data_IF_209598016290
#
_entry.id   IF_209598016290
#
_cell.length_a   1.000
_cell.length_b   1.000
_cell.length_c   1.000
_cell.angle_alpha   90.00
_cell.angle_beta   90.00
_cell.angle_gamma   90.00
#
_symmetry.space_group_name_H-M   'P 1'
#
loop_
_entity.id
_entity.type
_entity.pdbx_description
1 polymer ?
#
# COMPACT_ATOMS: atom_id res chain seq x y z
N UNK A 1 11.18 -22.09 -15.88
CA UNK A 1 11.45 -20.25 -15.11
C UNK A 1 13.06 -20.16 -14.94
N UNK A 2 13.32 -19.25 -15.51
CA UNK A 2 15.24 -18.92 -15.31
C UNK A 2 14.88 -17.98 -14.26
N UNK A 3 15.86 -18.71 -13.54
CA UNK A 3 16.23 -18.19 -11.75
C UNK A 3 17.55 -17.36 -11.60
N UNK A 4 17.92 -16.36 -12.80
CA UNK A 4 18.98 -16.11 -12.54
C UNK A 4 19.38 -14.35 -12.00
N UNK A 5 17.82 -14.03 -12.13
CA UNK A 5 17.12 -12.77 -11.34
C UNK A 5 16.83 -11.90 -10.72
N UNK A 6 15.66 -13.54 -10.54
CA UNK A 6 14.56 -13.20 -9.06
C UNK A 6 14.84 -14.78 -8.95
N UNK A 7 14.68 -14.91 -7.52
CA UNK A 7 14.72 -16.17 -6.79
C UNK A 7 12.81 -16.51 -6.84
N UNK A 8 11.95 -16.05 -6.50
CA UNK A 8 10.76 -15.92 -6.44
C UNK A 8 9.84 -14.71 -6.96
N UNK A 9 8.61 -15.14 -7.95
CA UNK A 9 7.67 -13.67 -7.94
C UNK A 9 6.47 -13.96 -7.89
N UNK A 10 5.53 -13.10 -7.88
CA UNK A 10 3.68 -13.34 -7.79
C UNK A 10 3.49 -14.09 -9.15
N UNK A 11 3.94 -13.65 -10.50
CA UNK A 11 4.03 -14.38 -11.66
C UNK A 11 4.63 -15.87 -11.63
N UNK A 12 5.59 -16.20 -11.03
CA UNK A 12 6.21 -17.27 -11.07
C UNK A 12 5.37 -18.47 -10.33
N UNK A 13 5.08 -17.81 -9.02
CA UNK A 13 4.38 -18.65 -7.67
C UNK A 13 3.19 -19.06 -8.17
N UNK A 14 2.01 -18.45 -9.23
CA UNK A 14 0.87 -18.33 -9.14
C UNK A 14 0.71 -19.01 -11.01
N UNK A 15 1.80 -18.88 -11.35
CA UNK A 15 1.86 -19.71 -12.67
C UNK A 15 1.30 -18.98 -13.70
N UNK A 16 1.35 -17.51 -13.74
CA UNK A 16 0.93 -16.73 -14.86
C UNK A 16 1.36 -16.30 -16.00
N UNK A 17 2.86 -17.45 -16.64
CA UNK A 17 3.14 -16.69 -17.76
C UNK A 17 2.59 -17.66 -18.94
N UNK A 18 2.90 -17.31 -20.09
CA UNK A 18 2.23 -17.67 -21.33
C UNK A 18 1.06 -17.73 -21.63
N UNK A 19 -0.16 -18.19 -21.20
CA UNK A 19 -1.59 -17.75 -21.45
C UNK A 19 -2.75 -17.18 -20.40
N UNK A 20 -1.75 -16.42 -19.30
CA UNK A 20 -2.11 -15.89 -18.55
C UNK A 20 -2.06 -14.93 -18.24
N UNK A 21 -1.48 -13.95 -19.36
CA UNK A 21 -0.77 -12.22 -19.04
C UNK A 21 -1.73 -11.65 -18.60
N UNK A 22 -2.87 -11.63 -18.83
CA UNK A 22 -4.38 -10.78 -18.84
C UNK A 22 -4.41 -10.78 -17.33
N UNK A 23 -4.04 -11.71 -16.68
CA UNK A 23 -4.50 -11.76 -14.96
C UNK A 23 -3.83 -10.65 -14.28
N UNK A 24 -2.57 -10.66 -14.85
CA UNK A 24 -1.89 -9.47 -14.30
C UNK A 24 -2.13 -7.76 -14.51
N UNK A 25 -2.75 -7.76 -15.66
CA UNK A 25 -3.35 -6.59 -16.48
C UNK A 25 -4.52 -6.46 -15.35
N UNK A 26 -5.57 -7.66 -15.08
CA UNK A 26 -6.92 -7.52 -14.33
C UNK A 26 -5.95 -7.15 -12.98
N UNK A 27 -5.49 -7.75 -12.42
CA UNK A 27 -5.24 -7.58 -10.81
C UNK A 27 -4.86 -5.82 -10.64
N UNK A 28 -4.00 -5.00 -11.96
CA UNK A 28 -3.66 -3.99 -11.74
C UNK A 28 -5.10 -3.63 -11.79
N UNK A 29 -6.02 -3.28 -12.87
CA UNK A 29 -6.86 -2.87 -13.10
C UNK A 29 -7.96 -2.56 -11.74
N UNK A 30 -8.61 -3.78 -11.52
CA UNK A 30 -9.49 -3.89 -10.25
C UNK A 30 -8.68 -3.43 -8.75
N UNK A 31 -7.21 -3.52 -8.55
CA UNK A 31 -6.75 -2.53 -7.67
C UNK A 31 -6.70 -1.12 -8.09
N UNK A 32 -7.03 -0.48 -9.09
CA UNK A 32 -7.18 1.05 -9.43
C UNK A 32 -8.53 0.89 -9.14
N UNK A 33 -9.68 0.16 -9.20
CA UNK A 33 -11.44 -0.02 -9.41
C UNK A 33 -11.30 -0.02 -7.69
N UNK A 34 -10.50 -0.45 -6.80
CA UNK A 34 -10.42 -0.63 -5.62
C UNK A 34 -10.34 0.36 -4.94
N UNK A 35 -9.23 0.92 -6.11
CA UNK A 35 -8.84 2.94 -5.12
C UNK A 35 -10.02 3.93 -5.55
N UNK A 36 -10.31 4.10 -6.41
CA UNK A 36 -11.60 5.02 -7.18
C UNK A 36 -12.81 4.77 -5.52
N UNK A 37 -13.38 3.05 -5.53
CA UNK A 37 -14.44 3.26 -4.66
C UNK A 37 -13.90 3.78 -3.27
N UNK A 38 -12.51 3.17 -2.52
CA UNK A 38 -12.03 2.93 -1.25
C UNK A 38 -11.44 4.44 -0.99
N UNK A 39 -11.57 5.82 -1.60
CA UNK A 39 -10.94 6.69 -1.31
C UNK A 39 -12.02 7.68 -0.65
N UNK A 40 -13.69 7.76 -1.40
CA UNK A 40 -14.12 8.24 -0.48
C UNK A 40 -14.94 7.65 0.25
N UNK A 41 -15.05 6.57 0.41
CA UNK A 41 -15.21 5.89 1.55
C UNK A 41 -14.70 5.62 2.76
N UNK A 42 -13.49 5.62 2.80
CA UNK A 42 -12.48 5.99 4.02
C UNK A 42 -12.41 7.56 3.81
N UNK A 43 -12.43 8.35 3.20
CA UNK A 43 -12.45 9.70 3.29
C UNK A 43 -13.97 9.98 4.33
N UNK A 44 -15.06 9.67 3.70
CA UNK A 44 -16.60 9.93 4.62
C UNK A 44 -16.09 8.88 6.13
N UNK A 45 -15.68 7.93 6.12
CA UNK A 45 -15.26 7.49 7.61
C UNK A 45 -14.45 8.28 8.57
N UNK A 46 -13.50 8.80 7.69
CA UNK A 46 -12.61 10.03 8.67
C UNK A 46 -13.19 10.79 9.11
N UNK A 47 -14.08 11.85 8.24
CA UNK A 47 -14.88 12.68 9.29
C UNK A 47 -16.10 12.39 9.74
N UNK A 48 -16.12 11.00 10.02
CA UNK A 48 -17.47 10.58 11.03
C UNK A 48 -16.54 10.45 12.29
N UNK A 49 -15.48 9.33 11.91
CA UNK A 49 -14.78 8.60 13.78
C UNK A 49 -13.74 9.35 13.71
N UNK A 50 -13.57 10.16 13.07
CA UNK A 50 -11.98 11.29 13.28
C UNK A 50 -11.37 10.67 12.24
N UNK A 51 -10.03 11.67 12.36
CA UNK A 51 -9.59 11.84 11.25
C UNK A 51 -7.98 10.66 11.56
N UNK A 52 -7.60 10.84 12.92
CA UNK A 52 -6.49 9.96 13.85
C UNK A 52 -6.66 8.64 14.16
N UNK A 53 -7.89 8.24 14.37
CA UNK A 53 -8.34 6.57 14.26
C UNK A 53 -8.29 5.79 12.87
N UNK A 54 -8.92 6.71 11.96
CA UNK A 54 -9.32 6.27 10.88
C UNK A 54 -8.22 6.06 10.00
N UNK A 55 -6.84 6.55 10.58
CA UNK A 55 -5.40 6.50 9.79
C UNK A 55 -4.93 5.58 10.54
N UNK A 56 -5.15 5.22 11.50
CA UNK A 56 -4.42 3.68 12.62
C UNK A 56 -5.34 2.62 11.48
N UNK A 57 -6.58 2.42 11.54
CA UNK A 57 -7.33 1.00 10.90
C UNK A 57 -7.48 1.02 9.82
N UNK A 58 -6.47 2.24 8.94
CA UNK A 58 -6.28 1.88 7.07
C UNK A 58 -5.04 1.33 7.42
N UNK A 59 -3.94 1.83 8.16
CA UNK A 59 -2.99 1.09 8.21
C UNK A 59 -2.63 0.08 9.06
N UNK A 60 -3.33 -0.76 9.82
CA UNK A 60 -3.80 -2.09 10.17
C UNK A 60 -4.24 -2.83 9.26
N UNK A 61 -5.59 -2.75 8.67
CA UNK A 61 -6.05 -3.61 6.98
C UNK A 61 -5.19 -3.21 6.22
N UNK A 62 -3.89 -2.51 6.10
CA UNK A 62 -2.93 -2.85 4.77
C UNK A 62 -2.47 -3.78 5.75
N UNK A 63 -1.52 -3.92 6.81
CA UNK A 63 -0.38 -4.72 7.25
C UNK A 63 -0.85 -6.13 7.23
N UNK A 64 -2.58 -6.36 7.77
CA UNK A 64 -3.03 -7.45 7.82
C UNK A 64 -3.05 -7.94 6.24
N UNK A 65 -3.73 -7.51 5.55
CA UNK A 65 -4.22 -7.69 4.23
C UNK A 65 -2.97 -8.40 3.34
N UNK A 66 -1.80 -7.34 3.28
CA UNK A 66 -0.53 -7.35 2.97
C UNK A 66 0.46 -8.68 3.30
N UNK A 67 0.60 -9.23 4.69
CA UNK A 67 0.96 -10.50 5.09
C UNK A 67 -0.46 -11.73 4.66
N UNK A 68 -1.45 -11.41 4.78
CA UNK A 68 -2.38 -12.54 4.12
C UNK A 68 -2.10 -12.72 2.69
N UNK A 69 -1.77 -12.03 2.01
CA UNK A 69 -1.23 -11.77 0.52
C UNK A 69 0.07 -12.83 0.37
N UNK A 70 1.05 -12.83 0.87
CA UNK A 70 1.95 -13.35 0.98
C UNK A 70 2.07 -14.90 1.60
N UNK A 71 0.94 -15.16 2.35
CA UNK A 71 0.46 -16.31 2.71
C UNK A 71 -0.09 -17.40 2.20
N UNK A 72 -0.97 -16.47 0.87
CA UNK A 72 -2.67 -16.99 0.46
C UNK A 72 -1.66 -17.83 -0.81
N UNK A 73 -2.08 -19.02 -1.03
CA UNK A 73 -1.63 -20.07 -3.03
C UNK A 73 -2.76 -19.86 -3.63
N UNK A 74 -4.10 -18.96 -3.30
CA UNK A 74 -5.17 -19.15 -4.34
C UNK A 74 -5.26 -17.95 -5.06
N UNK A 75 -5.23 -17.98 -6.09
CA UNK A 75 -4.98 -16.97 -6.84
C UNK A 75 -6.35 -15.66 -6.93
N UNK A 76 -7.66 -16.05 -6.71
CA UNK A 76 -8.96 -16.05 -6.43
C UNK A 76 -8.91 -15.04 -4.96
N UNK A 77 -8.61 -15.74 -3.98
CA UNK A 77 -8.12 -14.91 -2.34
C UNK A 77 -7.08 -13.55 -2.47
N UNK A 78 -5.69 -14.02 -3.62
CA UNK A 78 -5.05 -12.81 -4.02
C UNK A 78 -5.33 -11.66 -4.44
N UNK A 79 -6.48 -11.82 -5.64
CA UNK A 79 -7.05 -10.58 -6.08
C UNK A 79 -7.77 -10.30 -5.27
N UNK A 80 -8.53 -10.59 -4.31
CA UNK A 80 -9.43 -9.82 -3.45
C UNK A 80 -8.20 -9.32 -2.61
N UNK A 81 -7.80 -9.69 -1.98
CA UNK A 81 -6.94 -8.55 -0.95
C UNK A 81 -6.25 -7.98 -1.62
N UNK A 82 -5.74 -8.36 -2.75
CA UNK A 82 -4.95 -7.12 -3.20
C UNK A 82 -5.79 -5.93 -4.10
N UNK A 83 -7.09 -6.22 -4.14
CA UNK A 83 -8.05 -5.11 -4.39
C UNK A 83 -8.22 -4.77 -3.24
N UNK A 84 -8.54 -4.96 -2.16
CA UNK A 84 -8.92 -4.30 -0.59
C UNK A 84 -7.76 -3.31 -0.52
N UNK A 85 -6.16 -3.70 -0.48
CA UNK A 85 -5.16 -3.45 -0.02
C UNK A 85 -5.07 -1.91 -1.45
N UNK A 86 -5.14 -2.32 -2.47
CA UNK A 86 -5.61 -0.90 -3.68
C UNK A 86 -6.28 -0.01 -2.95
N UNK A 87 -7.71 -0.52 -2.08
CA UNK A 87 -8.36 0.57 -1.46
C UNK A 87 -7.96 1.53 -0.99
N UNK A 88 -7.15 1.08 0.36
CA UNK A 88 -6.44 1.76 1.03
C UNK A 88 -5.17 2.17 0.52
N UNK A 89 -4.58 2.37 -0.23
CA UNK A 89 -3.45 3.11 -0.88
C UNK A 89 -3.24 4.51 -1.46
N UNK A 90 -4.40 5.54 -1.63
CA UNK A 90 -4.82 6.61 -1.80
C UNK A 90 -5.19 7.13 -0.59
N UNK A 91 -5.91 6.36 0.20
CA UNK A 91 -5.98 6.57 1.78
C UNK A 91 -4.88 6.69 2.76
N UNK A 92 -3.61 5.87 2.98
CA UNK A 92 -2.64 6.09 3.68
C UNK A 92 -1.86 7.91 3.30
N UNK A 93 -1.93 7.71 2.10
CA UNK A 93 -1.28 9.12 1.24
C UNK A 93 -2.54 10.12 1.67
N UNK A 94 -3.39 10.23 1.54
CA UNK A 94 -4.94 11.70 1.95
C UNK A 94 -4.50 11.57 3.15
N UNK A 95 -4.89 11.09 4.34
CA UNK A 95 -5.51 11.09 5.42
C UNK A 95 -4.19 12.08 6.21
N UNK A 96 -2.72 11.46 6.44
CA UNK A 96 -1.79 12.38 7.06
C UNK A 96 -1.71 13.46 6.48
N UNK A 97 -1.82 13.74 5.07
CA UNK A 97 -1.81 14.88 4.17
C UNK A 97 -2.71 16.08 4.86
N UNK A 98 -3.96 15.56 5.24
CA UNK A 98 -5.48 16.37 5.69
C UNK A 98 -5.26 16.51 7.26
N UNK A 99 -4.47 16.20 7.65
CA UNK A 99 -4.37 16.36 9.11
C UNK A 99 -3.21 17.30 9.25
N UNK A 100 -1.87 17.04 8.39
CA UNK A 100 -1.09 18.37 7.71
C UNK A 100 -1.47 19.78 7.86
N UNK A 101 -2.12 19.42 6.78
CA UNK A 101 -2.94 20.74 6.26
C UNK A 101 -4.29 21.65 7.45
N UNK A 102 -4.84 20.59 8.55
CA UNK A 102 -5.51 21.15 9.99
C UNK A 102 -4.61 22.38 10.28
N UNK A 103 -3.22 20.97 10.90
CA UNK A 103 -2.24 22.00 11.41
C UNK A 103 -1.88 23.29 11.01
N UNK A 104 -1.67 23.30 9.82
CA UNK A 104 -0.80 24.57 9.01
C UNK A 104 -1.98 25.50 8.43
N UNK A 105 -1.52 26.78 8.84
CA UNK A 105 -2.74 27.34 8.34
C UNK A 105 -2.83 27.74 7.22
N UNK A 106 -3.75 28.74 6.21
CA UNK A 106 -3.79 28.53 4.59
C UNK A 106 -2.02 29.03 4.04
N UNK A 107 -1.68 29.90 4.43
CA UNK A 107 -0.27 30.51 3.94
C UNK A 107 0.27 29.55 3.57
N UNK A 108 0.80 28.42 4.39
CA UNK A 108 1.92 27.38 3.69
C UNK A 108 1.58 25.84 3.49
N UNK A 109 0.32 25.59 3.03
CA UNK A 109 -0.69 25.21 2.18
C UNK A 109 0.59 24.23 0.96
N UNK A 110 0.69 25.32 0.18
CA UNK A 110 2.08 24.49 -1.20
C UNK A 110 3.11 24.23 -0.52
N UNK A 111 3.77 24.64 0.20
CA UNK A 111 4.69 23.51 0.99
C UNK A 111 4.52 22.67 1.98
N UNK A 112 3.50 22.71 2.72
CA UNK A 112 3.36 21.10 2.91
C UNK A 112 2.90 20.25 2.16
N UNK A 113 2.35 20.63 0.90
CA UNK A 113 2.24 19.91 -0.11
C UNK A 113 3.35 19.42 -0.65
N UNK A 114 4.49 20.63 -0.94
CA UNK A 114 5.47 20.02 -1.86
C UNK A 114 6.35 19.04 -0.99
N UNK A 115 6.31 19.29 0.25
CA UNK A 115 7.04 18.00 1.29
C UNK A 115 6.63 16.86 1.09
N UNK A 116 5.20 17.07 1.14
CA UNK A 116 4.81 15.45 1.35
C UNK A 116 4.67 14.44 0.10
N UNK A 117 4.72 15.76 -1.31
CA UNK A 117 5.78 15.24 -2.43
C UNK A 117 6.63 14.64 -2.40
N UNK A 118 7.87 15.26 -1.80
CA UNK A 118 9.15 14.71 -1.61
C UNK A 118 9.40 13.86 -1.14
N UNK A 119 8.61 13.98 0.58
CA UNK A 119 8.74 12.44 1.17
C UNK A 119 8.23 10.86 0.26
N UNK A 120 7.16 10.83 0.01
CA UNK A 120 6.79 9.76 -1.49
C UNK A 120 7.97 9.79 -2.03
N UNK A 121 8.55 10.60 -2.74
CA UNK A 121 9.38 10.16 -3.93
C UNK A 121 10.91 9.94 -3.07
N UNK A 122 11.12 9.80 -1.99
CA UNK A 122 12.01 9.23 -1.02
C UNK A 122 11.66 8.13 -1.06
N UNK A 123 10.68 7.34 -0.63
CA UNK A 123 9.94 6.73 -0.05
C UNK A 123 10.14 5.32 -1.35
N UNK A 124 9.65 6.01 -2.49
CA UNK A 124 9.93 5.03 -3.46
C UNK A 124 11.33 4.61 -3.79
N UNK A 125 12.35 5.65 -3.33
CA UNK A 125 13.45 5.50 -3.90
C UNK A 125 14.21 4.44 -2.54
N UNK A 126 13.63 4.40 -1.49
CA UNK A 126 14.13 3.45 -0.02
C UNK A 126 13.71 2.32 -0.72
N UNK A 127 12.56 2.17 -1.09
CA UNK A 127 11.34 1.05 -1.84
C UNK A 127 12.51 0.18 -2.83
N UNK A 128 12.88 1.18 -3.84
CA UNK A 128 13.36 0.38 -5.10
C UNK A 128 15.02 -0.42 -4.75
N UNK A 129 15.45 0.59 -4.04
CA UNK A 129 17.11 0.40 -3.23
C UNK A 129 16.98 -1.12 -2.38
N UNK A 130 15.52 -1.16 -1.70
CA UNK A 130 15.18 -2.07 -0.55
C UNK A 130 14.91 -3.59 -2.07
N UNK A 131 14.04 -3.71 -2.74
CA UNK A 131 13.87 -4.25 -3.59
C UNK A 131 15.16 -4.58 -4.60
N UNK A 132 16.16 -4.07 -4.71
CA UNK A 132 16.74 -4.41 -5.10
C UNK A 132 18.09 -5.74 -3.92
N UNK A 133 18.18 -5.07 -3.27
CA UNK A 133 18.93 -5.97 -2.46
C UNK A 133 18.14 -7.10 -2.05
N UNK A 134 16.77 -7.19 -1.52
CA UNK A 134 16.11 -8.37 -0.80
C UNK A 134 15.98 -9.40 -1.92
N UNK A 135 15.69 -8.84 -3.13
CA UNK A 135 14.84 -10.04 -4.28
C UNK A 135 13.94 -10.86 -4.29
N UNK A 136 13.78 -10.59 -2.95
CA UNK A 136 12.18 -11.50 -2.33
C UNK A 136 11.18 -10.76 -1.90
N UNK A 137 10.01 -10.79 -2.64
CA UNK A 137 8.65 -10.33 -2.59
C UNK A 137 7.83 -10.62 -1.29
N UNK A 138 8.56 -11.39 -0.66
CA UNK A 138 7.78 -11.64 0.86
C UNK A 138 8.73 -11.04 2.28
N UNK A 139 10.05 -10.90 1.56
CA UNK A 139 10.72 -9.91 2.90
C UNK A 139 10.28 -8.47 2.55
N UNK A 140 10.06 -7.86 1.29
CA UNK A 140 8.91 -6.63 1.45
C UNK A 140 8.28 -6.53 1.95
N UNK A 141 7.36 -7.54 1.75
CA UNK A 141 6.30 -7.10 2.05
C UNK A 141 6.33 -7.27 3.67
N UNK A 142 7.11 -8.27 4.39
CA UNK A 142 7.26 -8.09 5.89
C UNK A 142 8.09 -7.04 6.57
N UNK A 143 8.52 -6.48 5.11
CA UNK A 143 9.45 -4.78 5.82
C UNK A 143 8.82 -3.80 5.72
N UNK A 144 7.63 -3.47 4.93
CA UNK A 144 6.23 -2.52 4.97
C UNK A 144 5.55 -2.93 6.11
N UNK A 145 5.15 -3.71 6.40
CA UNK A 145 4.61 -4.34 7.47
C UNK A 145 5.36 -3.81 9.02
N UNK A 146 6.25 -3.86 8.83
CA UNK A 146 6.87 -3.48 10.30
C UNK A 146 7.37 -2.23 10.21
N UNK A 147 7.66 -1.54 9.36
CA UNK A 147 7.60 -0.14 9.19
C UNK A 147 6.33 0.44 9.52
N UNK A 148 5.05 -0.21 9.58
CA UNK A 148 3.59 0.36 10.02
C UNK A 148 3.43 -0.32 11.15
N UNK A 149 3.85 -1.46 11.79
CA UNK A 149 3.79 -1.39 13.31
C UNK A 149 4.64 -0.70 14.51
N UNK A 150 5.51 0.09 13.45
CA UNK A 150 6.25 1.02 14.33
C UNK A 150 5.50 2.22 14.69
N UNK A 151 5.01 2.57 14.16
CA UNK A 151 3.84 3.62 14.54
C UNK A 151 2.73 3.90 15.40
N UNK A 152 2.41 2.03 15.35
CA UNK A 152 1.22 1.92 16.26
C UNK A 152 2.15 1.74 18.15
N UNK A 153 3.32 1.13 17.95
CA UNK A 153 4.38 1.27 19.20
C UNK A 153 4.76 3.22 19.53
N UNK A 154 4.46 4.04 18.91
CA UNK A 154 4.54 5.32 19.23
C UNK A 154 2.94 6.16 19.46
N UNK A 155 1.71 5.33 19.89
CA UNK A 155 0.70 5.64 20.72
C UNK A 155 0.82 5.76 21.82
N UNK A 156 1.78 5.60 22.53
CA UNK A 156 2.24 5.57 24.02
C UNK A 156 2.66 6.96 24.14
#
# INVERSE_FOLDING_TARGET
>A
YDTTHFEETAATKLNLVCENSHYASLAMALTYVGSIIGTPLYGYLSDRIGRKPVFFIVVAVTTVTGIASVLVNNFIVFLVLRTINGSLMPSIFQLPYIIAIEIVGMTKRTLVNSMANISWGIGLCILALMAYVTRHWVTLGLFTSSSCAIFFLYRK
#
